data_IF_991804111441
#
_entry.id   IF_991804111441
#
_cell.length_a   1.000
_cell.length_b   1.000
_cell.length_c   1.000
_cell.angle_alpha   90.00
_cell.angle_beta   90.00
_cell.angle_gamma   90.00
#
_symmetry.space_group_name_H-M   'P 1'
#
loop_
_entity.id
_entity.type
_entity.pdbx_description
1 polymer ?
#
# COMPACT_ATOMS: atom_id res chain seq x y z
N UNK A 1 -18.94 29.24 -2.08
CA UNK A 1 -18.57 30.00 -1.35
C UNK A 1 -16.89 30.77 -1.28
N UNK A 2 -16.98 31.47 -1.75
CA UNK A 2 -15.67 31.86 -1.55
C UNK A 2 -14.96 32.72 -0.61
N UNK A 3 -14.03 32.99 0.00
CA UNK A 3 -13.31 33.86 0.85
C UNK A 3 -13.08 35.13 0.71
N UNK A 4 -13.74 35.82 -0.79
CA UNK A 4 -14.07 36.85 -0.63
C UNK A 4 -15.62 37.57 -0.49
N UNK A 5 -16.50 36.56 0.07
CA UNK A 5 -17.53 37.01 0.23
C UNK A 5 -18.07 37.88 1.53
N UNK A 6 -17.15 37.11 2.15
CA UNK A 6 -17.02 37.99 4.09
C UNK A 6 -16.43 39.48 4.09
N UNK A 7 -15.55 40.02 2.64
CA UNK A 7 -14.50 41.11 3.13
C UNK A 7 -15.53 42.15 2.46
N UNK A 8 -16.14 42.07 1.24
CA UNK A 8 -17.09 43.12 1.46
C UNK A 8 -18.52 43.27 2.05
N UNK A 9 -18.60 42.36 2.37
CA UNK A 9 -20.26 42.56 3.94
C UNK A 9 -19.66 43.31 5.08
N UNK A 10 -17.97 43.17 5.15
CA UNK A 10 -17.56 43.68 6.23
C UNK A 10 -16.99 45.20 6.28
N UNK A 11 -16.69 45.49 4.88
CA UNK A 11 -16.39 46.94 4.71
C UNK A 11 -17.80 47.82 4.91
N UNK A 12 -18.83 46.96 3.86
CA UNK A 12 -20.12 48.08 4.07
C UNK A 12 -20.87 48.29 5.55
N UNK A 13 -20.34 46.94 6.21
CA UNK A 13 -21.10 47.39 7.84
C UNK A 13 -20.37 48.21 8.87
N UNK A 14 -19.25 48.62 8.59
CA UNK A 14 -18.38 49.64 9.06
C UNK A 14 -18.97 51.09 8.85
N UNK A 15 -19.01 51.53 7.47
CA UNK A 15 -18.85 52.53 6.57
C UNK A 15 -19.90 53.03 7.13
N UNK A 16 -21.50 52.26 6.78
CA UNK A 16 -23.00 52.65 7.33
C UNK A 16 -22.93 52.66 9.26
N UNK A 17 -22.71 53.90 10.11
CA UNK A 17 -22.54 53.53 11.16
C UNK A 17 -24.42 53.22 11.32
N UNK A 18 -24.29 53.00 12.47
CA UNK A 18 -25.40 52.06 13.79
C UNK A 18 -26.30 53.20 13.27
N UNK A 19 -27.40 52.93 12.78
CA UNK A 19 -29.18 52.97 13.39
C UNK A 19 -29.97 52.57 12.34
N UNK A 20 -31.28 52.38 13.32
CA UNK A 20 -32.24 51.58 12.75
C UNK A 20 -32.32 49.55 12.73
N UNK A 21 -33.32 49.01 13.44
CA UNK A 21 -33.67 47.91 13.40
C UNK A 21 -34.82 47.54 12.54
N UNK A 22 -34.58 47.69 11.27
CA UNK A 22 -35.61 47.44 10.08
C UNK A 22 -34.84 46.61 9.21
N UNK A 23 -33.92 46.17 8.95
CA UNK A 23 -32.44 45.42 8.28
C UNK A 23 -33.24 43.58 8.35
N UNK A 24 -34.08 43.28 8.81
CA UNK A 24 -34.20 42.01 9.39
C UNK A 24 -35.50 40.68 8.33
N UNK A 25 -35.85 41.51 7.11
CA UNK A 25 -36.87 41.28 6.46
C UNK A 25 -36.80 41.39 4.76
N UNK A 26 -35.97 41.36 4.40
CA UNK A 26 -35.93 40.52 2.82
C UNK A 26 -34.80 39.86 2.41
N UNK A 27 -34.96 38.49 3.09
CA UNK A 27 -33.87 37.63 2.77
C UNK A 27 -34.42 36.48 1.66
N UNK A 28 -35.41 36.86 0.53
CA UNK A 28 -36.37 35.80 -0.52
C UNK A 28 -36.25 36.03 -1.96
N UNK A 29 -35.03 36.50 -2.20
CA UNK A 29 -34.97 36.89 -3.67
C UNK A 29 -33.60 37.02 -4.22
N UNK A 30 -33.38 35.87 -4.14
CA UNK A 30 -31.38 35.42 -4.83
C UNK A 30 -31.26 34.74 -5.65
N UNK A 31 -32.68 33.85 -5.85
CA UNK A 31 -32.60 32.19 -6.61
C UNK A 31 -32.60 32.12 -8.15
N UNK A 32 -32.62 33.66 -8.45
CA UNK A 32 -32.89 33.85 -9.77
C UNK A 32 -31.74 35.31 -10.77
N UNK A 33 -30.86 35.24 -10.38
CA UNK A 33 -29.89 35.79 -11.29
C UNK A 33 -28.33 35.30 -11.51
N UNK A 34 -27.99 34.37 -12.73
CA UNK A 34 -27.35 33.69 -13.19
C UNK A 34 -27.07 35.08 -13.97
N UNK A 35 -25.51 35.04 -14.22
CA UNK A 35 -24.82 35.78 -14.95
C UNK A 35 -24.53 37.41 -15.11
N UNK A 36 -24.22 38.05 -14.09
CA UNK A 36 -24.23 39.21 -13.89
C UNK A 36 -22.84 39.16 -13.38
N UNK A 37 -21.41 39.52 -14.09
CA UNK A 37 -20.21 39.90 -13.35
C UNK A 37 -20.16 40.64 -12.34
N UNK A 38 -19.37 40.38 -11.49
CA UNK A 38 -19.29 40.99 -10.02
C UNK A 38 -19.25 42.71 -10.64
N UNK A 39 -18.01 42.75 -10.94
CA UNK A 39 -17.79 43.93 -11.74
C UNK A 39 -19.06 45.07 -12.00
N UNK A 40 -20.09 44.61 -12.83
CA UNK A 40 -21.13 45.34 -12.58
C UNK A 40 -21.66 45.91 -11.50
N UNK A 41 -22.20 44.84 -10.31
CA UNK A 41 -22.70 44.58 -9.58
C UNK A 41 -21.97 46.03 -8.51
N UNK A 42 -20.47 45.46 -8.49
CA UNK A 42 -19.44 46.89 -7.70
C UNK A 42 -19.76 48.38 -8.41
N UNK A 43 -20.15 48.17 -9.33
CA UNK A 43 -19.96 49.50 -10.48
C UNK A 43 -21.90 50.26 -9.94
N UNK A 44 -22.70 49.37 -10.45
CA UNK A 44 -24.37 49.62 -9.70
C UNK A 44 -24.22 50.74 -8.03
N UNK A 45 -23.41 49.91 -7.19
CA UNK A 45 -23.12 49.96 -5.87
C UNK A 45 -22.36 51.28 -5.47
N UNK A 46 -21.26 51.69 -6.27
CA UNK A 46 -21.25 52.91 -6.05
C UNK A 46 -21.51 53.80 -6.53
N UNK A 47 -22.37 53.78 -7.88
CA UNK A 47 -22.96 54.23 -8.45
C UNK A 47 -24.37 54.98 -7.76
N UNK A 48 -25.12 54.02 -7.32
CA UNK A 48 -25.93 54.19 -5.63
C UNK A 48 -25.81 55.33 -5.18
N UNK A 49 -24.09 54.66 -4.32
CA UNK A 49 -24.11 55.85 -3.14
C UNK A 49 -23.63 57.18 -4.10
N UNK A 50 -23.01 56.91 -4.98
CA UNK A 50 -22.64 58.47 -5.39
C UNK A 50 -23.98 59.02 -5.56
N UNK A 51 -24.96 58.92 -6.41
CA UNK A 51 -26.28 59.37 -6.15
C UNK A 51 -27.21 59.59 -4.79
N UNK A 52 -27.18 58.74 -3.92
CA UNK A 52 -27.61 58.89 -2.31
C UNK A 52 -26.53 59.86 -1.59
N UNK A 53 -25.31 59.94 -1.64
CA UNK A 53 -24.53 61.31 -1.47
C UNK A 53 -25.09 62.41 -2.00
N UNK A 54 -24.76 62.81 -3.31
CA UNK A 54 -25.57 63.98 -3.73
C UNK A 54 -27.22 64.36 -3.52
N UNK A 55 -28.04 63.11 -3.22
CA UNK A 55 -29.41 63.76 -3.10
C UNK A 55 -29.17 64.28 -1.18
N UNK A 56 -28.45 63.90 -0.67
CA UNK A 56 -28.23 64.01 0.98
C UNK A 56 -27.49 65.23 1.21
N UNK A 57 -27.22 66.07 -0.36
CA UNK A 57 -25.97 67.28 0.27
C UNK A 57 -25.16 66.92 1.15
N UNK A 58 -24.80 65.44 1.51
CA UNK A 58 -23.49 65.25 2.29
C UNK A 58 -22.11 65.62 1.95
N UNK A 59 -21.54 66.94 2.05
CA UNK A 59 -20.41 67.74 1.35
C UNK A 59 -19.30 67.25 2.49
N UNK A 60 -18.53 66.27 2.18
CA UNK A 60 -17.27 66.03 3.04
C UNK A 60 -16.64 66.65 3.66
N UNK A 61 -16.73 67.15 4.46
CA UNK A 61 -15.87 68.07 5.19
C UNK A 61 -14.57 67.66 6.38
N UNK A 62 -14.41 65.96 6.01
CA UNK A 62 -13.10 66.27 6.34
C UNK A 62 -12.00 66.27 5.50
N UNK A 63 -10.33 66.91 6.27
CA UNK A 63 -9.34 67.01 5.49
C UNK A 63 -9.30 65.22 4.57
N UNK A 64 -8.85 65.91 3.07
CA UNK A 64 -8.61 64.57 2.45
C UNK A 64 -7.50 63.73 2.51
N UNK A 65 -6.01 65.08 3.84
CA UNK A 65 -5.10 64.49 3.48
C UNK A 65 -5.07 63.43 4.80
N UNK A 66 -5.87 63.44 5.44
CA UNK A 66 -6.06 62.63 7.11
C UNK A 66 -6.72 61.17 6.88
N UNK A 67 -7.73 61.03 5.89
CA UNK A 67 -8.60 59.80 5.78
C UNK A 67 -7.31 59.13 4.45
N UNK A 68 -6.68 59.61 4.26
CA UNK A 68 -5.76 59.60 2.99
C UNK A 68 -4.51 58.64 3.43
N UNK A 69 -3.79 59.16 4.19
CA UNK A 69 -2.70 58.74 5.48
C UNK A 69 -3.36 58.01 6.18
N UNK A 70 -4.46 58.13 6.78
CA UNK A 70 -4.68 56.43 7.51
C UNK A 70 -5.06 55.16 6.47
N UNK A 71 -5.74 55.38 5.89
CA UNK A 71 -5.85 54.27 4.50
C UNK A 71 -4.51 53.79 4.01
N UNK A 72 -3.34 55.21 3.93
CA UNK A 72 -2.28 54.41 3.13
C UNK A 72 -1.45 53.72 4.46
N UNK A 73 -1.33 54.24 6.01
CA UNK A 73 -0.53 53.29 7.04
C UNK A 73 -1.23 51.72 7.22
N UNK A 74 -2.88 51.93 7.29
CA UNK A 74 -3.52 50.47 7.60
C UNK A 74 -3.14 49.69 6.08
N UNK A 75 -3.04 50.68 4.77
CA UNK A 75 -3.05 49.35 3.84
C UNK A 75 -1.47 48.88 3.85
N UNK A 76 -0.48 49.56 4.22
CA UNK A 76 1.02 48.86 4.51
C UNK A 76 0.75 48.14 5.39
N UNK A 77 0.67 48.52 6.90
CA UNK A 77 0.38 47.27 7.76
C UNK A 77 -0.02 45.92 7.49
N UNK A 78 -1.10 46.58 6.08
CA UNK A 78 -1.83 44.70 5.96
C UNK A 78 -1.30 44.29 4.43
N UNK A 79 -0.07 45.15 3.92
CA UNK A 79 0.77 45.30 3.18
C UNK A 79 1.96 43.58 3.61
N UNK A 80 2.31 44.70 4.60
CA UNK A 80 3.43 43.49 5.58
C UNK A 80 2.95 42.35 5.98
N UNK A 81 1.41 42.37 6.71
CA UNK A 81 0.93 41.19 7.23
C UNK A 81 0.46 39.91 5.88
N UNK A 82 0.74 40.57 4.51
CA UNK A 82 0.49 40.10 3.17
C UNK A 82 2.16 39.51 2.43
N UNK A 83 3.08 40.28 3.07
CA UNK A 83 4.23 39.83 2.62
C UNK A 83 5.21 39.44 3.32
N UNK A 84 4.49 38.78 4.97
CA UNK A 84 4.59 37.08 5.16
C UNK A 84 3.97 36.08 4.31
N UNK A 85 5.12 35.43 3.78
CA UNK A 85 4.91 34.07 3.06
C UNK A 85 5.04 34.35 1.35
N UNK A 86 5.40 35.34 1.03
CA UNK A 86 5.92 35.17 -0.28
C UNK A 86 7.23 34.89 -0.70
N UNK A 87 8.19 34.98 0.48
CA UNK A 87 9.78 34.37 0.31
C UNK A 87 9.27 32.86 0.48
N UNK A 88 9.31 31.86 -0.66
CA UNK A 88 9.74 30.58 -1.28
C UNK A 88 8.23 29.58 -0.94
N UNK A 89 7.26 29.97 -1.80
CA UNK A 89 6.53 28.72 -2.18
C UNK A 89 7.77 28.05 -3.31
N UNK A 90 9.06 27.46 -3.18
CA UNK A 90 10.28 27.13 -4.12
C UNK A 90 10.18 25.86 -3.98
N UNK A 91 8.65 24.95 -3.51
CA UNK A 91 8.51 23.96 -3.71
C UNK A 91 7.36 23.33 -4.66
N UNK A 92 7.14 23.94 -5.73
CA UNK A 92 6.36 23.69 -6.95
C UNK A 92 7.33 22.75 -7.86
N UNK A 93 6.34 21.06 -7.42
CA UNK A 93 6.80 19.90 -8.47
C UNK A 93 6.17 20.19 -9.68
N UNK A 94 6.34 19.39 -11.13
CA UNK A 94 5.80 18.82 -11.94
C UNK A 94 6.09 17.85 -12.13
N UNK A 95 5.12 16.87 -12.20
CA UNK A 95 5.25 15.32 -12.79
C UNK A 95 4.19 15.42 -14.02
N UNK A 96 4.69 14.97 -15.43
CA UNK A 96 3.99 13.84 -16.07
C UNK A 96 3.96 12.58 -16.31
N UNK A 97 2.67 12.23 -15.82
CA UNK A 97 2.14 10.47 -15.44
C UNK A 97 2.57 9.74 -16.79
N UNK A 98 2.57 10.27 -17.79
CA UNK A 98 3.01 9.25 -18.71
C UNK A 98 4.10 9.12 -19.00
N UNK A 99 5.24 9.59 -18.00
CA UNK A 99 6.70 9.11 -17.98
C UNK A 99 6.79 8.04 -16.76
N UNK A 100 5.93 7.36 -16.20
CA UNK A 100 6.03 6.70 -15.20
C UNK A 100 5.24 5.47 -15.69
N UNK A 101 5.01 4.37 -16.80
CA UNK A 101 4.19 3.62 -17.31
C UNK A 101 4.36 2.65 -16.36
N UNK A 102 5.60 1.97 -16.29
CA UNK A 102 6.13 1.09 -16.23
C UNK A 102 6.46 0.08 -17.16
N UNK A 103 7.62 -0.63 -17.67
CA UNK A 103 7.79 -1.15 -18.66
C UNK A 103 8.46 -2.45 -18.43
N UNK A 104 8.63 -3.64 -19.49
CA UNK A 104 9.37 -4.05 -19.45
C UNK A 104 10.84 -4.54 -19.09
N UNK A 105 11.29 -2.79 -19.56
CA UNK A 105 12.87 -2.30 -19.21
C UNK A 105 12.99 -1.57 -18.04
N UNK A 106 12.74 -1.72 -17.12
CA UNK A 106 12.59 -0.78 -16.14
C UNK A 106 13.99 -0.42 -15.69
N UNK A 107 14.93 -1.18 -15.45
CA UNK A 107 16.29 -0.93 -15.44
C UNK A 107 17.04 -0.05 -15.99
N UNK A 108 16.48 -0.12 -17.53
CA UNK A 108 17.24 0.50 -18.68
C UNK A 108 17.28 1.87 -18.74
N UNK A 109 15.47 2.02 -18.26
CA UNK A 109 14.58 3.31 -17.68
C UNK A 109 14.73 3.91 -16.83
N UNK A 110 15.28 3.54 -15.47
CA UNK A 110 15.30 3.64 -14.43
C UNK A 110 14.28 3.69 -13.77
N UNK A 111 13.24 3.24 -13.97
CA UNK A 111 11.74 2.94 -13.46
C UNK A 111 12.50 2.56 -11.46
N UNK A 112 11.45 4.11 -10.93
CA UNK A 112 11.38 3.80 -9.31
C UNK A 112 9.98 2.65 -8.93
N UNK A 113 10.43 1.43 -8.61
CA UNK A 113 9.58 0.68 -7.89
C UNK A 113 9.55 1.47 -6.41
N UNK A 114 8.19 1.28 -5.69
CA UNK A 114 7.62 0.86 -4.55
C UNK A 114 7.91 -0.17 -3.97
N UNK A 115 8.06 -0.76 -2.99
CA UNK A 115 8.08 -1.99 -2.40
C UNK A 115 7.18 -1.45 -1.17
N UNK A 116 6.16 -2.42 -0.76
CA UNK A 116 5.11 -2.18 0.27
C UNK A 116 5.23 -3.44 1.28
N UNK A 117 5.59 -3.47 2.12
CA UNK A 117 5.16 -4.35 3.70
C UNK A 117 4.62 -4.40 4.48
N UNK A 118 3.50 -4.76 4.31
CA UNK A 118 2.58 -4.86 6.07
C UNK A 118 3.09 -5.61 6.61
N UNK A 119 3.60 -5.46 8.19
CA UNK A 119 4.06 -6.02 9.37
C UNK A 119 3.19 -6.24 10.61
N UNK A 120 2.94 -7.27 11.26
CA UNK A 120 2.13 -7.81 12.04
C UNK A 120 2.85 -8.86 13.49
N UNK A 121 3.55 -8.66 14.25
CA UNK A 121 4.33 -9.75 14.82
C UNK A 121 5.22 -10.57 14.18
N UNK A 122 6.27 -9.87 13.51
CA UNK A 122 6.93 -10.42 12.47
C UNK A 122 8.56 -10.08 12.66
N UNK A 123 8.40 -9.70 14.07
CA UNK A 123 10.45 -9.88 14.96
C UNK A 123 10.98 -10.91 14.50
N UNK A 124 10.51 -12.03 14.87
CA UNK A 124 11.39 -13.38 14.20
C UNK A 124 11.26 -13.61 12.93
N UNK A 125 10.67 -13.19 11.84
CA UNK A 125 10.94 -13.30 10.30
C UNK A 125 11.58 -12.12 10.08
N UNK A 126 11.72 -11.02 10.58
CA UNK A 126 12.94 -9.59 10.12
C UNK A 126 14.28 -10.17 9.74
N UNK A 127 15.11 -10.95 10.27
CA UNK A 127 16.05 -11.14 10.10
C UNK A 127 16.31 -11.76 8.51
N UNK A 128 15.66 -12.50 7.99
CA UNK A 128 15.44 -12.99 7.22
C UNK A 128 15.09 -12.29 5.71
N UNK A 129 13.59 -11.63 6.40
CA UNK A 129 13.08 -10.68 5.07
C UNK A 129 13.75 -9.55 4.84
N UNK A 130 14.81 -8.93 5.55
CA UNK A 130 15.96 -8.17 5.21
C UNK A 130 17.13 -8.99 4.24
N UNK A 131 17.44 -9.96 4.96
CA UNK A 131 18.65 -10.89 3.75
C UNK A 131 17.88 -11.00 2.12
N UNK A 132 16.81 -11.09 2.06
CA UNK A 132 15.60 -11.57 1.14
C UNK A 132 15.61 -10.11 0.30
N UNK A 133 15.51 -8.82 1.06
CA UNK A 133 15.78 -7.68 0.27
C UNK A 133 16.74 -7.72 -0.39
N UNK A 134 17.75 -7.88 0.94
CA UNK A 134 19.54 -7.45 0.19
C UNK A 134 19.74 -8.13 -1.36
N UNK A 135 19.16 -9.94 -1.24
CA UNK A 135 19.26 -10.93 -2.22
C UNK A 135 18.57 -10.14 -3.76
N UNK A 136 17.91 -8.77 -3.66
CA UNK A 136 17.15 -8.74 -4.96
C UNK A 136 18.53 -7.77 -5.63
N UNK A 137 18.43 -7.69 -6.75
CA UNK A 137 19.48 -7.60 -8.15
C UNK A 137 18.68 -6.32 -8.42
N UNK A 138 17.28 -6.00 -8.19
CA UNK A 138 17.03 -4.70 -8.91
C UNK A 138 18.15 -3.69 -8.44
N UNK A 139 18.21 -2.39 -9.23
CA UNK A 139 19.69 -1.56 -8.35
C UNK A 139 18.32 -1.00 -7.22
N UNK A 140 18.96 -1.38 -5.87
CA UNK A 140 19.07 -0.49 -5.10
C UNK A 140 18.09 1.05 -4.88
N UNK A 141 18.85 1.78 -5.47
CA UNK A 141 18.72 2.87 -6.12
C UNK A 141 17.52 3.47 -6.81
N UNK A 142 16.70 2.44 -6.85
CA UNK A 142 15.90 3.15 -7.85
C UNK A 142 14.43 2.06 -7.02
N UNK A 143 14.55 2.01 -5.65
CA UNK A 143 13.75 0.87 -5.09
C UNK A 143 13.67 1.74 -3.95
N UNK A 144 12.18 2.20 -3.66
CA UNK A 144 11.50 3.04 -2.54
C UNK A 144 11.21 1.72 -1.50
N UNK A 145 11.46 1.55 -0.20
CA UNK A 145 10.90 0.78 0.46
C UNK A 145 9.55 1.53 1.45
N UNK A 146 8.19 0.76 1.61
CA UNK A 146 7.48 1.50 3.25
C UNK A 146 7.08 0.25 3.51
N UNK A 147 7.01 0.40 4.58
CA UNK A 147 6.76 -0.76 5.74
C UNK A 147 5.59 0.11 6.75
N UNK A 148 4.64 -0.77 7.25
CA UNK A 148 3.61 -0.86 7.73
C UNK A 148 3.54 -1.78 9.07
N UNK A 149 3.60 -0.85 10.22
CA UNK A 149 3.72 -1.80 11.43
C UNK A 149 2.04 -1.64 12.27
N UNK A 150 1.55 -2.20 12.54
CA UNK A 150 -0.24 -2.45 12.64
C UNK A 150 -0.24 -3.55 13.51
N UNK A 151 -1.15 -3.72 14.21
CA UNK A 151 -1.68 -4.26 15.15
C UNK A 151 -1.10 -5.58 15.71
N UNK A 152 0.13 -5.11 16.51
CA UNK A 152 1.09 -5.32 17.09
C UNK A 152 0.55 -5.89 18.54
N UNK A 153 0.99 -7.03 19.05
CA UNK A 153 0.83 -7.52 20.43
C UNK A 153 1.63 -6.76 21.32
N UNK A 154 0.92 -6.18 22.81
CA UNK A 154 1.37 -5.22 23.73
C UNK A 154 3.04 -6.07 23.86
N UNK A 155 3.69 -7.13 23.67
CA UNK A 155 4.98 -7.40 23.73
C UNK A 155 5.68 -7.68 22.85
N UNK A 156 5.69 -7.13 21.31
CA UNK A 156 5.68 -7.42 20.63
C UNK A 156 7.23 -5.79 20.22
N UNK A 157 8.38 -6.76 19.75
CA UNK A 157 8.93 -5.44 19.38
C UNK A 157 9.28 -5.48 17.88
N UNK A 158 8.46 -5.58 17.12
CA UNK A 158 8.65 -5.48 15.14
C UNK A 158 8.75 -4.08 15.05
N UNK A 159 8.07 -2.77 15.65
CA UNK A 159 8.22 -1.42 15.27
C UNK A 159 9.93 -1.41 15.51
N UNK A 160 10.36 -1.89 16.25
CA UNK A 160 11.87 -1.60 17.11
C UNK A 160 12.70 -2.17 16.44
N UNK A 161 12.74 -3.27 15.91
CA UNK A 161 13.56 -4.11 14.93
C UNK A 161 13.51 -3.74 13.68
N UNK A 162 12.39 -3.67 13.21
CA UNK A 162 12.69 -3.03 11.81
C UNK A 162 12.84 -1.43 11.59
N UNK A 163 12.89 -0.76 12.51
CA UNK A 163 13.98 0.58 12.63
C UNK A 163 14.97 0.77 12.73
N UNK A 164 15.47 -0.12 13.49
CA UNK A 164 17.01 -0.54 13.82
C UNK A 164 17.57 -1.06 12.33
N UNK A 165 16.70 -2.68 12.37
CA UNK A 165 17.64 -3.00 10.80
C UNK A 165 17.36 -1.85 9.23
N UNK A 166 16.57 -1.52 9.44
CA UNK A 166 16.07 -0.24 8.56
C UNK A 166 17.37 0.58 8.28
N UNK A 167 18.10 1.07 9.67
CA UNK A 167 19.08 2.41 9.66
C UNK A 167 20.37 1.48 9.29
N UNK A 168 20.52 0.32 9.95
CA UNK A 168 21.66 -0.60 9.35
C UNK A 168 21.57 -0.77 8.11
N UNK A 169 20.70 -1.10 7.22
CA UNK A 169 20.55 -1.17 6.00
C UNK A 169 20.95 0.06 5.31
N UNK A 170 20.41 1.10 5.66
CA UNK A 170 20.99 2.34 5.06
C UNK A 170 22.71 2.73 5.47
N UNK A 171 23.04 2.44 6.10
CA UNK A 171 24.60 2.58 6.84
C UNK A 171 25.25 1.23 6.17
N UNK A 172 24.15 0.55 5.10
CA UNK A 172 25.47 -1.07 4.78
C UNK A 172 26.12 -1.58 6.04
N UNK A 173 25.79 -1.49 6.91
CA UNK A 173 26.50 -2.48 8.51
C UNK A 173 25.07 -3.39 8.23
N UNK A 174 24.37 -3.63 7.86
CA UNK A 174 23.17 -4.88 8.25
C UNK A 174 23.77 -6.04 8.12
N UNK A 175 24.40 -6.84 6.98
CA UNK A 175 24.97 -7.49 7.08
C UNK A 175 26.18 -8.35 8.16
N UNK A 176 26.53 -7.46 8.90
CA UNK A 176 27.81 -7.38 9.68
C UNK A 176 26.77 -7.66 10.92
N UNK A 177 26.05 -6.92 11.23
CA UNK A 177 25.23 -7.19 12.30
C UNK A 177 24.18 -8.24 12.53
N UNK A 178 23.77 -9.23 11.08
CA UNK A 178 23.11 -10.46 11.41
C UNK A 178 23.99 -11.49 12.07
N UNK A 179 25.24 -11.44 10.74
CA UNK A 179 26.28 -12.11 11.06
C UNK A 179 27.01 -12.47 12.38
N UNK A 180 26.97 -11.08 13.56
CA UNK A 180 27.00 -10.72 15.19
C UNK A 180 25.82 -11.64 15.73
N UNK A 181 24.62 -11.35 15.35
CA UNK A 181 23.73 -11.92 16.24
C UNK A 181 23.74 -13.41 15.67
N UNK A 182 23.69 -13.83 14.19
CA UNK A 182 23.91 -15.19 14.29
C UNK A 182 24.93 -16.06 15.20
N UNK A 183 26.31 -15.59 15.38
CA UNK A 183 27.05 -15.88 16.13
C UNK A 183 27.19 -15.63 17.68
N UNK A 184 26.15 -14.81 18.35
CA UNK A 184 25.58 -14.41 19.88
C UNK A 184 24.50 -15.28 19.88
N UNK A 185 23.52 -15.60 19.10
CA UNK A 185 22.03 -16.60 19.12
C UNK A 185 22.11 -17.92 17.68
N UNK A 186 22.57 -18.84 17.97
CA UNK A 186 22.69 -19.66 16.70
C UNK A 186 20.94 -20.07 16.30
N UNK A 187 21.26 -19.69 15.04
CA UNK A 187 19.81 -20.13 14.28
C UNK A 187 18.76 -18.84 14.75
N UNK A 188 18.51 -17.22 14.94
CA UNK A 188 18.18 -16.28 15.19
C UNK A 188 17.98 -15.78 13.67
N UNK A 189 18.72 -16.08 12.88
CA UNK A 189 18.51 -15.55 11.44
C UNK A 189 18.38 -16.50 10.42
N UNK A 190 17.73 -17.62 10.39
CA UNK A 190 17.33 -18.90 10.07
C UNK A 190 15.54 -18.80 9.81
N UNK A 191 15.60 -19.31 8.51
CA UNK A 191 14.12 -19.47 7.98
C UNK A 191 13.43 -20.68 9.20
N UNK A 192 12.58 -20.77 10.04
CA UNK A 192 11.53 -21.31 10.84
C UNK A 192 11.80 -23.03 9.88
N UNK A 193 12.24 -23.20 9.04
CA UNK A 193 12.59 -24.40 7.98
C UNK A 193 13.64 -25.30 8.51
N UNK A 194 14.87 -23.98 8.99
CA UNK A 194 16.24 -24.93 9.20
C UNK A 194 15.75 -25.28 10.59
N UNK A 195 15.38 -24.89 11.64
CA UNK A 195 14.99 -25.72 12.89
C UNK A 195 15.01 -26.92 12.64
N UNK A 196 13.61 -26.91 11.56
CA UNK A 196 13.02 -28.42 10.97
C UNK A 196 13.84 -29.14 10.60
N UNK A 197 15.36 -29.13 9.55
CA UNK A 197 16.13 -29.30 8.44
C UNK A 197 16.36 -30.47 8.31
N UNK A 198 16.41 -31.09 9.33
CA UNK A 198 16.41 -32.51 9.65
C UNK A 198 15.44 -33.40 9.62
N UNK A 199 14.08 -32.96 9.39
CA UNK A 199 12.62 -33.48 8.54
C UNK A 199 12.80 -32.99 7.14
N UNK A 200 13.26 -32.22 6.57
CA UNK A 200 13.20 -31.47 5.54
C UNK A 200 14.13 -32.80 4.63
N UNK A 201 13.57 -32.66 3.18
CA UNK A 201 14.75 -33.40 2.12
C UNK A 201 15.42 -33.01 2.37
N UNK A 202 16.41 -34.37 2.03
CA UNK A 202 18.22 -34.15 2.38
C UNK A 202 18.78 -32.87 1.70
N UNK A 203 19.33 -32.31 1.62
CA UNK A 203 19.86 -31.04 0.71
C UNK A 203 19.22 -29.42 0.97
N UNK A 204 18.52 -29.21 1.24
CA UNK A 204 16.93 -28.27 1.80
C UNK A 204 17.48 -27.40 1.93
N UNK A 205 18.23 -27.09 3.18
CA UNK A 205 19.17 -26.43 3.87
C UNK A 205 20.21 -25.48 3.14
N UNK A 206 20.39 -26.48 2.57
CA UNK A 206 21.94 -26.42 1.74
C UNK A 206 21.50 -25.15 0.87
N UNK A 207 20.47 -25.39 0.03
CA UNK A 207 20.31 -25.04 -1.57
C UNK A 207 19.44 -23.55 -0.92
N UNK A 208 19.24 -23.42 0.55
CA UNK A 208 18.44 -22.10 1.01
C UNK A 208 19.64 -21.38 1.41
N UNK A 209 20.44 -21.95 2.41
CA UNK A 209 21.96 -21.03 2.71
C UNK A 209 23.07 -20.65 1.62
N UNK A 210 22.92 -21.43 0.38
CA UNK A 210 23.59 -21.02 -0.58
C UNK A 210 22.84 -19.68 -1.74
N UNK A 211 22.01 -19.50 -1.41
CA UNK A 211 21.19 -17.88 -1.91
C UNK A 211 21.54 -16.45 -1.05
N UNK A 212 21.95 -16.94 0.20
CA UNK A 212 22.18 -15.86 1.23
C UNK A 212 23.39 -16.17 1.71
N UNK A 213 24.55 -16.75 0.79
CA UNK A 213 26.10 -17.26 1.05
C UNK A 213 27.02 -16.45 0.27
N UNK A 214 27.91 -15.78 0.35
CA UNK A 214 29.23 -15.31 -0.79
C UNK A 214 29.30 -16.68 -1.67
N UNK A 215 29.62 -16.04 -2.85
CA UNK A 215 29.73 -14.60 -3.31
C UNK A 215 28.27 -13.76 -3.83
N UNK A 216 28.17 -12.29 -2.76
CA UNK A 216 27.20 -11.34 -3.33
C UNK A 216 27.20 -10.88 -4.29
N UNK A 217 26.15 -10.40 -4.90
CA UNK A 217 26.24 -9.30 -5.87
C UNK A 217 26.37 -7.96 -5.60
N UNK A 218 26.69 -7.14 -6.66
CA UNK A 218 27.34 -5.80 -6.37
C UNK A 218 26.14 -4.84 -5.38
N UNK A 219 24.66 -5.18 -5.95
CA UNK A 219 23.62 -4.37 -5.05
C UNK A 219 23.71 -5.00 -3.57
N UNK A 220 24.20 -5.67 -2.96
CA UNK A 220 23.59 -6.49 -1.93
C UNK A 220 23.60 -5.69 -0.42
N UNK A 221 25.00 -5.06 -0.37
CA UNK A 221 25.46 -4.26 0.89
C UNK A 221 24.73 -2.76 0.53
N UNK A 222 24.35 -2.60 -0.70
CA UNK A 222 23.97 -0.98 -1.28
C UNK A 222 22.72 -0.56 -0.07
N UNK A 223 22.57 0.45 -0.23
CA UNK A 223 21.25 1.35 0.53
C UNK A 223 20.16 1.27 -0.65
N UNK A 224 18.75 0.95 -0.18
CA UNK A 224 18.23 1.41 -0.91
C UNK A 224 17.84 2.58 -1.13
N UNK A 225 16.71 3.36 -2.29
CA UNK A 225 16.90 4.74 -2.19
C UNK A 225 16.15 5.20 -1.01
N UNK A 226 14.73 5.12 -0.70
CA UNK A 226 14.48 5.63 0.30
C UNK A 226 13.90 4.23 1.65
N UNK A 227 13.53 4.84 2.45
CA UNK A 227 13.23 3.73 3.51
C UNK A 227 12.03 4.70 4.63
N UNK A 228 10.59 4.38 4.30
CA UNK A 228 9.92 4.97 4.94
C UNK A 228 9.23 3.41 6.22
N UNK A 229 8.99 4.21 7.27
CA UNK A 229 7.97 3.21 8.86
C UNK A 229 6.64 3.79 8.77
N UNK A 230 5.58 3.34 8.49
CA UNK A 230 4.17 4.21 9.27
C UNK A 230 4.44 2.83 10.55
N UNK A 231 3.44 3.53 11.30
CA UNK A 231 2.96 2.50 12.54
C UNK A 231 1.44 3.22 12.21
N UNK A 232 0.74 2.09 12.05
CA UNK A 232 -1.01 2.87 12.39
C UNK A 232 -1.91 1.19 12.48
N UNK A 233 -2.56 1.24 13.56
CA UNK A 233 -3.59 0.42 14.41
C UNK A 233 -4.86 0.54 13.32
N UNK A 234 -5.50 -0.62 13.11
CA UNK A 234 -6.88 -0.56 12.27
C UNK A 234 -8.32 -1.58 12.88
N UNK A 235 -7.63 -1.93 14.20
CA UNK A 235 -8.61 -2.65 15.12
C UNK A 235 -8.78 -4.24 14.93
N UNK A 236 -7.65 -4.67 14.20
CA UNK A 236 -7.84 -6.12 14.03
C UNK A 236 -7.57 -7.10 15.08
N UNK A 237 -8.49 -6.56 16.59
CA UNK A 237 -7.70 -7.04 17.97
C UNK A 237 -9.09 -8.26 17.70
N UNK A 238 -9.65 -8.97 17.23
CA UNK A 238 -11.16 -9.57 17.61
C UNK A 238 -10.41 -11.45 17.23
N UNK A 239 -10.11 -12.09 18.47
CA UNK A 239 -10.83 -13.13 18.09
C UNK A 239 -9.37 -14.12 17.76
N UNK A 240 -8.39 -14.14 18.91
CA UNK A 240 -7.27 -15.61 18.87
C UNK A 240 -7.23 -16.59 19.18
N UNK A 241 -8.33 -16.99 18.81
CA UNK A 241 -9.32 -18.72 18.79
C UNK A 241 -8.83 -19.05 17.59
N UNK A 242 -8.23 -20.30 17.43
CA UNK A 242 -8.00 -21.01 16.14
C UNK A 242 -9.43 -21.86 15.65
N UNK A 243 -10.46 -21.81 16.19
CA UNK A 243 -11.67 -22.32 16.71
C UNK A 243 -12.55 -20.86 16.13
N UNK A 244 -12.47 -20.18 16.28
CA UNK A 244 -13.48 -18.61 16.06
C UNK A 244 -13.01 -17.95 14.21
N UNK A 245 -12.11 -18.49 13.98
CA UNK A 245 -11.27 -17.77 13.14
C UNK A 245 -11.58 -18.80 11.57
N UNK A 246 -12.41 -19.92 11.67
CA UNK A 246 -12.93 -20.27 10.70
C UNK A 246 -14.38 -20.35 10.53
N UNK A 247 -15.03 -19.20 10.94
CA UNK A 247 -16.64 -18.77 10.56
C UNK A 247 -16.06 -18.12 9.22
N UNK A 248 -16.88 -18.32 8.12
CA UNK A 248 -16.43 -17.67 6.89
C UNK A 248 -17.13 -16.20 7.11
N UNK A 249 -17.81 -15.96 7.63
CA UNK A 249 -18.37 -14.90 7.91
C UNK A 249 -17.25 -13.44 8.74
N UNK A 250 -16.28 -14.29 9.75
CA UNK A 250 -15.09 -14.13 10.26
C UNK A 250 -14.05 -13.52 9.28
N UNK A 251 -13.87 -14.59 8.57
CA UNK A 251 -12.72 -14.07 7.09
C UNK A 251 -12.73 -12.85 6.16
N UNK A 252 -14.32 -12.60 5.95
CA UNK A 252 -14.57 -11.61 5.28
C UNK A 252 -14.43 -10.71 6.03
N UNK A 253 -14.44 -10.14 7.50
CA UNK A 253 -14.40 -9.25 7.73
C UNK A 253 -13.00 -8.83 7.96
N UNK A 254 -11.94 -10.00 8.43
CA UNK A 254 -10.35 -9.92 8.37
C UNK A 254 -9.84 -9.87 7.05
N UNK A 255 -10.43 -10.10 5.93
CA UNK A 255 -10.17 -9.76 4.76
C UNK A 255 -10.50 -8.18 4.16
N UNK A 256 -11.38 -7.37 4.61
CA UNK A 256 -11.87 -5.82 4.41
C UNK A 256 -10.76 -4.94 5.73
N UNK A 257 -10.64 -5.13 6.46
CA UNK A 257 -9.53 -4.88 7.40
C UNK A 257 -8.14 -5.03 7.09
N UNK A 258 -7.73 -5.94 6.49
CA UNK A 258 -6.19 -6.05 5.48
C UNK A 258 -6.24 -5.31 4.45
N UNK A 259 -7.70 -4.94 3.41
CA UNK A 259 -7.89 -4.19 3.07
C UNK A 259 -7.58 -2.68 3.00
N UNK A 260 -7.94 -2.50 3.98
CA UNK A 260 -7.36 -1.05 4.83
C UNK A 260 -6.28 -0.51 5.27
N UNK A 261 -5.54 -1.60 5.31
CA UNK A 261 -4.26 -1.82 5.63
C UNK A 261 -3.72 -1.30 4.78
N UNK A 262 -3.63 -2.15 3.41
CA UNK A 262 -2.80 -2.27 2.53
C UNK A 262 -3.08 -0.72 1.71
N UNK A 263 -4.24 -0.26 1.62
CA UNK A 263 -4.58 0.86 1.12
C UNK A 263 -4.17 2.45 1.63
N UNK A 264 -4.18 2.08 3.02
CA UNK A 264 -3.83 3.10 3.71
C UNK A 264 -2.19 3.15 3.72
N UNK A 265 -1.37 2.14 3.95
CA UNK A 265 0.01 1.84 3.18
C UNK A 265 0.35 2.53 2.03
N UNK A 266 -0.53 2.12 0.81
CA UNK A 266 -0.61 2.84 -0.67
C UNK A 266 -0.30 4.40 -0.57
N UNK A 267 -1.14 4.24 0.09
CA UNK A 267 -1.93 5.98 -0.01
C UNK A 267 -0.69 6.46 0.49
N UNK A 268 -0.15 6.46 1.80
CA UNK A 268 0.91 6.89 2.34
C UNK A 268 2.17 7.32 1.75
N UNK A 269 2.38 6.05 1.11
CA UNK A 269 3.91 5.85 0.17
C UNK A 269 4.04 6.03 -1.34
N UNK A 270 2.61 5.91 -1.82
CA UNK A 270 2.73 6.25 -3.27
C UNK A 270 3.29 7.71 -3.84
N UNK A 271 3.93 8.09 -4.83
CA UNK A 271 4.56 9.31 -5.15
C UNK A 271 4.62 9.10 -6.59
N UNK A 272 4.15 10.28 -7.40
CA UNK A 272 3.77 10.46 -9.05
C UNK A 272 5.07 9.90 -9.46
N UNK A 273 6.17 9.79 -9.42
CA UNK A 273 7.31 9.12 -10.09
C UNK A 273 7.78 7.77 -10.23
N UNK A 274 6.72 6.90 -9.04
CA UNK A 274 6.41 5.50 -9.08
C UNK A 274 6.14 4.73 -10.52
N UNK A 275 6.78 3.82 -10.93
CA UNK A 275 6.14 3.05 -12.41
C UNK A 275 5.84 1.71 -12.17
N UNK A 276 6.43 0.99 -10.72
CA UNK A 276 5.86 -0.07 -10.57
C UNK A 276 5.76 -0.14 -8.55
N UNK A 277 4.56 -0.51 -8.50
CA UNK A 277 4.44 -1.23 -6.61
C UNK A 277 4.64 -2.72 -6.71
N UNK A 278 5.64 -3.00 -5.80
CA UNK A 278 5.50 -3.98 -5.50
C UNK A 278 4.93 -4.43 -3.70
N UNK A 279 4.41 -5.18 -4.16
CA UNK A 279 3.73 -5.89 -2.67
C UNK A 279 4.20 -7.21 -2.37
N UNK A 280 4.60 -7.21 -1.06
CA UNK A 280 5.57 -8.44 -0.35
C UNK A 280 5.21 -8.78 0.89
N UNK A 281 5.37 -10.04 1.25
CA UNK A 281 5.07 -10.27 2.50
C UNK A 281 6.18 -10.64 3.27
N UNK A 282 6.44 -10.37 4.55
CA UNK A 282 7.79 -10.56 5.63
C UNK A 282 8.39 -11.68 5.61
N UNK A 283 7.86 -13.11 4.98
CA UNK A 283 7.54 -14.38 5.99
C UNK A 283 8.06 -15.71 4.26
N UNK A 284 8.68 -14.40 3.64
CA UNK A 284 8.86 -15.63 2.48
C UNK A 284 10.43 -15.54 2.38
N UNK A 285 10.52 -17.42 2.26
CA UNK A 285 11.89 -18.01 2.86
C UNK A 285 13.00 -17.77 1.31
N UNK A 286 12.41 -17.68 0.24
CA UNK A 286 13.12 -17.80 -0.60
C UNK A 286 12.65 -17.02 -1.92
N UNK A 287 12.95 -16.53 -2.87
CA UNK A 287 13.15 -15.89 -4.11
C UNK A 287 14.22 -15.75 -4.89
N UNK A 288 13.85 -15.97 -6.48
CA UNK A 288 15.09 -15.45 -6.61
C UNK A 288 15.49 -14.35 -6.89
N UNK A 289 16.53 -13.45 -6.67
CA UNK A 289 17.42 -12.45 -6.54
C UNK A 289 16.47 -11.28 -7.85
N UNK A 290 16.27 -12.05 -8.60
CA UNK A 290 15.79 -11.61 -10.12
C UNK A 290 14.28 -11.25 -10.19
N UNK A 291 13.35 -11.47 -9.09
CA UNK A 291 11.63 -11.51 -8.69
C UNK A 291 11.37 -9.99 -9.51
N UNK A 292 12.00 -9.33 -9.30
CA UNK A 292 11.29 -8.16 -9.82
C UNK A 292 11.60 -8.08 -11.09
N UNK A 293 12.62 -7.89 -11.73
CA UNK A 293 12.89 -7.86 -13.54
C UNK A 293 12.22 -9.32 -14.04
N UNK A 294 11.84 -10.66 -13.40
CA UNK A 294 11.69 -11.89 -14.00
C UNK A 294 9.97 -11.46 -14.30
N UNK A 295 9.64 -10.53 -13.25
CA UNK A 295 8.10 -9.99 -13.13
C UNK A 295 7.70 -9.12 -14.22
N UNK A 296 8.52 -8.14 -14.26
CA UNK A 296 8.80 -6.74 -15.51
C UNK A 296 8.22 -7.20 -16.94
N UNK A 297 9.25 -8.57 -17.40
CA UNK A 297 9.31 -8.73 -18.40
C UNK A 297 7.91 -9.06 -19.20
N UNK A 298 7.05 -9.54 -18.47
CA UNK A 298 5.69 -10.07 -18.78
C UNK A 298 4.72 -8.80 -19.44
N UNK A 299 5.24 -7.64 -19.21
CA UNK A 299 4.47 -6.43 -19.50
C UNK A 299 4.56 -6.68 -21.05
N UNK A 300 5.84 -7.43 -21.70
CA UNK A 300 5.58 -6.98 -23.54
C UNK A 300 4.39 -8.24 -23.95
N UNK A 301 4.03 -9.06 -23.20
CA UNK A 301 2.90 -9.33 -23.13
C UNK A 301 1.21 -8.83 -22.80
N UNK A 302 1.41 -7.77 -21.96
CA UNK A 302 0.39 -7.02 -21.76
C UNK A 302 -0.17 -6.79 -20.51
N UNK A 303 0.48 -7.74 -19.64
CA UNK A 303 0.06 -7.89 -18.61
C UNK A 303 0.41 -6.94 -17.67
N UNK A 304 0.00 -6.28 -16.67
CA UNK A 304 -0.26 -5.18 -15.54
C UNK A 304 -0.10 -5.31 -14.42
N UNK A 305 -0.17 -6.76 -13.43
CA UNK A 305 -0.52 -6.87 -12.31
C UNK A 305 0.37 -8.38 -12.91
N UNK A 306 1.21 -8.82 -12.02
CA UNK A 306 1.73 -10.34 -12.30
C UNK A 306 2.26 -10.86 -10.98
N UNK A 307 1.78 -11.63 -10.84
CA UNK A 307 2.15 -12.52 -9.20
C UNK A 307 2.68 -13.95 -9.63
N UNK A 308 3.66 -14.41 -8.64
CA UNK A 308 4.42 -15.69 -9.28
C UNK A 308 3.76 -16.65 -8.32
N UNK A 309 4.07 -17.61 -8.82
CA UNK A 309 3.38 -18.93 -7.41
C UNK A 309 4.29 -19.15 -6.35
N UNK A 310 2.89 -19.59 -5.53
CA UNK A 310 3.63 -19.23 -4.15
C UNK A 310 3.72 -20.89 -3.23
N UNK A 311 4.30 -21.41 -3.31
CA UNK A 311 5.00 -22.90 -2.46
C UNK A 311 5.56 -22.07 -0.70
N UNK A 312 4.92 -23.48 -0.01
CA UNK A 312 5.80 -23.67 0.88
C UNK A 312 6.26 -25.07 1.58
N UNK A 313 7.90 -25.39 1.45
CA UNK A 313 8.17 -26.50 2.19
C UNK A 313 7.67 -27.44 3.38
N UNK A 314 7.46 -28.77 3.55
CA UNK A 314 7.15 -28.89 4.84
C UNK A 314 8.25 -30.95 4.83
N UNK A 315 7.94 -30.98 6.09
CA UNK A 315 8.49 -31.81 6.34
C UNK A 315 8.90 -33.33 5.45
N UNK A 316 9.48 -34.11 5.06
CA UNK A 316 9.40 -35.42 4.80
C UNK A 316 8.01 -35.97 4.79
N UNK A 317 7.46 -36.01 6.08
CA UNK A 317 6.29 -37.25 6.62
C UNK A 317 5.01 -36.69 6.40
N UNK A 318 5.91 -35.33 6.04
CA UNK A 318 4.10 -34.04 5.71
C UNK A 318 3.99 -34.53 3.84
N UNK A 319 5.09 -34.36 3.00
CA UNK A 319 4.59 -34.67 1.27
C UNK A 319 5.75 -34.05 1.33
N UNK A 320 7.03 -33.07 1.54
CA UNK A 320 8.41 -32.49 1.16
C UNK A 320 7.93 -31.36 1.15
N UNK A 321 6.53 -30.82 0.20
CA UNK A 321 6.45 -29.38 -0.30
C UNK A 321 4.62 -29.21 -0.84
N UNK A 322 4.00 -27.90 -0.43
CA UNK A 322 2.62 -27.73 -0.86
C UNK A 322 2.30 -26.87 -1.36
N UNK A 323 1.30 -26.54 -2.49
CA UNK A 323 0.60 -25.04 -2.33
C UNK A 323 0.44 -24.06 -1.25
N UNK A 324 0.64 -23.12 -1.23
CA UNK A 324 0.37 -22.03 -0.13
C UNK A 324 -0.49 -21.13 -0.67
N UNK A 325 -0.24 -20.35 -1.30
CA UNK A 325 -1.06 -19.20 -1.86
C UNK A 325 -2.52 -19.82 -3.04
N UNK A 326 -3.38 -19.85 -2.41
CA UNK A 326 -4.84 -20.54 -2.87
C UNK A 326 -5.45 -18.54 -3.34
N UNK A 327 -5.28 -17.77 -3.12
CA UNK A 327 -6.31 -16.71 -3.44
C UNK A 327 -5.68 -16.14 -4.87
N UNK A 328 -4.94 -16.99 -5.62
CA UNK A 328 -4.78 -16.76 -6.88
C UNK A 328 -5.23 -17.64 -7.41
N UNK A 329 -6.59 -17.18 -8.78
CA UNK A 329 -7.21 -18.41 -9.56
C UNK A 329 -7.35 -17.76 -10.83
N UNK A 330 -8.27 -18.96 -11.36
CA UNK A 330 -9.20 -18.51 -12.56
C UNK A 330 -10.27 -18.65 -12.06
N UNK A 331 -11.57 -17.77 -12.62
CA UNK A 331 -13.04 -17.76 -12.38
C UNK A 331 -13.47 -19.02 -13.31
N UNK A 332 -14.46 -19.61 -12.28
CA UNK A 332 -15.58 -20.34 -12.44
C UNK A 332 -16.37 -20.62 -13.05
N UNK A 333 -17.19 -20.66 -13.70
CA UNK A 333 -19.16 -20.98 -13.57
C UNK A 333 -19.79 -21.07 -12.49
N UNK A 334 -18.65 -22.42 -12.01
CA UNK A 334 -19.47 -22.80 -10.53
C UNK A 334 -19.46 -21.85 -9.66
N UNK A 335 -18.40 -20.79 -9.63
CA UNK A 335 -18.46 -19.53 -8.56
C UNK A 335 -18.82 -18.66 -8.66
N UNK A 336 -19.30 -18.13 -10.15
CA UNK A 336 -20.37 -17.07 -10.43
C UNK A 336 -22.22 -17.62 -10.29
N UNK A 337 -22.26 -19.13 -10.93
CA UNK A 337 -23.45 -19.02 -9.87
C UNK A 337 -23.11 -19.01 -8.40
N UNK A 338 -22.46 -19.37 -7.66
CA UNK A 338 -22.91 -19.10 -6.59
C UNK A 338 -22.87 -17.70 -6.28
N UNK A 339 -21.78 -17.03 -6.62
CA UNK A 339 -21.54 -15.31 -6.36
C UNK A 339 -23.75 -14.87 -6.71
N UNK A 340 -24.16 -15.56 -7.91
CA UNK A 340 -24.99 -14.74 -7.81
C UNK A 340 -26.24 -15.05 -7.09
N UNK A 341 -25.65 -16.53 -6.24
CA UNK A 341 -26.95 -16.42 -5.16
C UNK A 341 -27.01 -16.24 -3.93
N UNK A 342 -25.66 -15.41 -3.47
CA UNK A 342 -25.24 -14.75 -2.29
C UNK A 342 -25.78 -13.22 -2.47
N UNK A 343 -25.84 -12.97 -0.92
CA UNK A 343 -25.86 -10.77 -0.71
C UNK A 343 -25.12 -10.42 -0.88
N UNK A 344 -25.04 -9.26 -1.30
CA UNK A 344 -23.96 -8.45 -1.80
C UNK A 344 -22.86 -8.02 -1.14
N UNK A 345 -23.30 -8.42 0.40
CA UNK A 345 -22.26 -7.86 1.33
C UNK A 345 -21.48 -9.47 1.68
N UNK A 346 -22.19 -10.70 1.28
CA UNK A 346 -20.99 -12.10 1.44
C UNK A 346 -19.92 -11.79 0.75
N UNK A 347 -18.92 -12.64 1.91
CA UNK A 347 -17.36 -12.75 0.81
C UNK A 347 -17.42 -14.48 0.44
N UNK A 348 -17.20 -14.92 -0.68
CA UNK A 348 -16.51 -15.79 -0.94
C UNK A 348 -15.13 -15.84 -0.39
N UNK A 349 -14.40 -17.15 0.69
CA UNK A 349 -13.70 -16.94 0.82
C UNK A 349 -12.95 -18.58 0.50
N UNK A 350 -12.00 -18.56 -0.31
CA UNK A 350 -11.45 -20.17 -0.48
C UNK A 350 -11.34 -21.07 0.73
N UNK A 351 -11.31 -22.26 0.38
CA UNK A 351 -10.96 -23.35 1.24
C UNK A 351 -11.93 -23.88 2.08
N UNK A 352 -13.31 -23.31 2.01
CA UNK A 352 -14.39 -23.64 2.42
C UNK A 352 -15.20 -24.99 1.48
N UNK A 353 -16.01 -25.86 2.60
CA UNK A 353 -16.50 -26.65 2.08
C UNK A 353 -18.03 -26.33 1.48
N UNK A 354 -18.70 -25.51 2.46
CA UNK A 354 -19.56 -24.56 2.29
C UNK A 354 -19.38 -24.17 0.58
N UNK A 355 -18.35 -23.95 -0.18
CA UNK A 355 -18.66 -22.64 -1.01
C UNK A 355 -17.64 -23.87 -2.09
N UNK A 356 -18.51 -24.44 -2.78
CA UNK A 356 -17.78 -25.39 -4.16
C UNK A 356 -17.70 -24.70 -5.41
N UNK A 357 -16.54 -23.66 -5.03
CA UNK A 357 -16.06 -22.93 -5.93
C UNK A 357 -15.60 -23.61 -6.99
N UNK A 358 -14.94 -24.85 -7.04
CA UNK A 358 -14.18 -24.74 -8.73
C UNK A 358 -13.40 -24.12 -9.08
N UNK A 359 -12.77 -23.32 -8.75
CA UNK A 359 -12.10 -23.00 -9.12
C UNK A 359 -10.30 -23.60 -9.86
N UNK A 360 -9.69 -23.03 -10.54
CA UNK A 360 -8.68 -23.40 -10.47
C UNK A 360 -7.70 -22.80 -10.27
N UNK A 361 -6.88 -22.98 -9.05
CA UNK A 361 -5.79 -21.96 -8.35
C UNK A 361 -4.42 -22.51 -8.79
N UNK A 362 -3.69 -21.46 -9.34
CA UNK A 362 -2.81 -20.98 -9.78
C UNK A 362 -1.67 -22.02 -9.19
N UNK A 363 -2.01 -22.27 -7.63
CA UNK A 363 -0.36 -23.19 -6.84
C UNK A 363 -0.71 -24.17 -7.23
N UNK A 364 -1.95 -24.84 -7.70
CA UNK A 364 -1.69 -26.47 -8.35
C UNK A 364 -1.09 -26.68 -9.77
N UNK A 365 -1.03 -25.81 -10.55
CA UNK A 365 -0.81 -25.92 -11.99
C UNK A 365 1.00 -25.62 -11.80
N UNK A 366 1.68 -25.93 -10.98
CA UNK A 366 3.26 -26.23 -10.98
C UNK A 366 3.39 -27.35 -11.62
N UNK A 367 4.44 -27.14 -12.45
CA UNK A 367 5.09 -28.72 -12.77
C UNK A 367 6.59 -28.09 -12.60
N UNK A 368 7.34 -29.28 -12.13
CA UNK A 368 9.12 -29.35 -11.83
C UNK A 368 9.40 -29.12 -13.31
N UNK A 369 8.88 -29.82 -14.49
CA UNK A 369 9.56 -29.00 -15.72
C UNK A 369 8.50 -28.23 -16.65
N UNK A 370 8.13 -27.58 -15.69
CA UNK A 370 6.95 -25.70 -16.51
C UNK A 370 8.50 -25.27 -16.68
N UNK A 371 8.02 -24.39 -18.08
CA UNK A 371 8.81 -23.52 -17.90
C UNK A 371 8.49 -21.87 -17.41
N UNK A 372 9.42 -21.43 -16.20
CA UNK A 372 9.27 -20.81 -15.48
C UNK A 372 8.70 -18.91 -16.33
N UNK A 373 8.63 -18.68 -17.33
CA UNK A 373 8.69 -18.03 -18.56
C UNK A 373 7.18 -18.24 -19.05
N UNK A 374 6.42 -19.33 -18.53
CA UNK A 374 4.74 -19.21 -18.52
C UNK A 374 3.70 -18.64 -18.13
N UNK A 375 2.93 -17.68 -18.70
CA UNK A 375 2.06 -16.95 -17.43
C UNK A 375 0.55 -17.40 -18.01
N UNK A 376 -0.49 -17.25 -16.81
CA UNK A 376 -1.85 -17.61 -17.40
C UNK A 376 -2.73 -16.18 -16.84
N UNK A 377 -3.53 -15.90 -17.85
CA UNK A 377 -4.51 -15.01 -17.06
C UNK A 377 -5.25 -15.18 -16.11
N UNK A 378 -5.40 -14.87 -14.78
CA UNK A 378 -5.90 -14.52 -13.27
C UNK A 378 -7.44 -13.88 -13.54
N UNK A 379 -8.32 -14.40 -12.35
CA UNK A 379 -9.01 -13.49 -12.09
C UNK A 379 -9.22 -13.10 -10.30
N UNK A 380 -8.34 -13.69 -9.60
CA UNK A 380 -8.28 -13.52 -8.39
C UNK A 380 -6.69 -13.58 -8.31
N UNK A 381 -6.23 -12.93 -7.14
CA UNK A 381 -4.69 -12.58 -6.69
C UNK A 381 -4.16 -12.24 -5.83
N UNK A 382 -3.35 -13.27 -5.39
CA UNK A 382 -2.51 -13.70 -4.18
C UNK A 382 -2.03 -12.73 -3.72
N UNK A 383 -1.97 -12.63 -2.75
CA UNK A 383 -1.07 -11.66 -1.35
C UNK A 383 0.06 -11.39 -0.74
N UNK A 384 0.72 -12.83 -1.29
CA UNK A 384 2.54 -12.75 -0.82
C UNK A 384 3.38 -12.19 -1.98
N UNK A 385 3.39 -12.04 -2.89
CA UNK A 385 3.74 -10.86 -4.31
C UNK A 385 3.37 -10.64 -4.94
N UNK A 386 3.29 -9.17 -5.12
CA UNK A 386 2.26 -8.57 -6.12
C UNK A 386 3.37 -7.42 -7.00
N UNK A 387 3.73 -7.99 -8.24
CA UNK A 387 4.15 -6.65 -8.95
C UNK A 387 2.77 -6.27 -9.72
N UNK A 388 2.68 -4.75 -9.48
CA UNK A 388 1.69 -4.14 -10.44
C UNK A 388 2.46 -2.77 -10.88
N UNK A 389 1.83 -2.53 -12.20
CA UNK A 389 1.85 -1.06 -12.47
C UNK A 389 1.07 -0.05 -11.98
N UNK A 390 2.34 0.71 -10.67
CA UNK A 390 1.55 2.22 -10.19
C UNK A 390 0.67 3.11 -11.20
N UNK A 391 0.50 3.18 -12.06
CA UNK A 391 -0.48 3.25 -13.03
C UNK A 391 -2.17 3.06 -12.33
N UNK A 392 -2.38 2.30 -12.28
CA UNK A 392 -2.92 0.78 -12.10
C UNK A 392 -3.86 1.46 -10.57
N UNK A 393 -2.84 2.12 -9.41
CA UNK A 393 -3.31 2.72 -8.36
C UNK A 393 -4.14 3.75 -8.64
N UNK A 394 -3.08 4.89 -9.35
CA UNK A 394 -3.43 6.28 -9.58
C UNK A 394 -5.00 5.47 -10.23
N UNK A 395 -5.29 5.11 -11.05
CA UNK A 395 -6.69 5.08 -11.98
C UNK A 395 -7.66 4.54 -10.74
N UNK A 396 -7.23 4.13 -9.87
CA UNK A 396 -8.25 3.71 -8.52
C UNK A 396 -8.90 2.41 -8.45
N UNK A 397 -7.75 1.38 -8.61
CA UNK A 397 -7.64 -0.08 -8.25
C UNK A 397 -7.35 0.18 -7.10
N UNK A 398 -7.55 -0.86 -5.88
CA UNK A 398 -7.38 -0.66 -4.97
C UNK A 398 -7.63 -2.23 -4.13
N UNK A 399 -7.30 -2.36 -2.88
CA UNK A 399 -7.39 -3.45 -1.96
C UNK A 399 -8.82 -3.37 -1.28
N UNK A 400 -10.18 -3.86 -1.96
CA UNK A 400 -11.25 -3.98 -1.43
C UNK A 400 -11.51 -3.99 0.28
N UNK A 401 -11.66 -2.71 0.87
CA UNK A 401 -11.85 -2.56 2.22
C UNK A 401 -13.51 -2.97 2.20
N UNK A 402 -14.66 -3.01 1.40
CA UNK A 402 -15.64 -3.69 1.07
C UNK A 402 -15.83 -4.86 0.21
N UNK A 403 -17.26 -5.02 0.17
CA UNK A 403 -17.12 -6.50 -0.86
C UNK A 403 -17.40 -5.92 -2.23
N UNK A 404 -16.72 -6.82 -2.79
CA UNK A 404 -16.44 -6.01 -4.45
C UNK A 404 -16.93 -7.58 -5.32
N UNK A 405 -17.88 -7.86 -5.96
CA UNK A 405 -18.47 -9.19 -6.73
C UNK A 405 -18.13 -10.23 -5.84
N UNK A 406 -18.68 -9.96 -4.27
CA UNK A 406 -18.42 -11.34 -3.32
C UNK A 406 -17.32 -11.61 -2.77
N UNK A 407 -16.06 -10.37 -2.84
CA UNK A 407 -14.44 -11.04 -3.17
C UNK A 407 -14.12 -9.28 -2.43
N UNK A 408 -13.00 -9.87 -1.45
CA UNK A 408 -12.60 -8.79 -0.77
C UNK A 408 -10.81 -8.64 -0.91
N UNK A 409 -10.30 -7.43 -0.55
CA UNK A 409 -8.67 -7.32 -0.39
C UNK A 409 -7.92 -7.34 -1.60
N UNK A 410 -7.40 -8.83 -1.79
CA UNK A 410 -6.26 -9.27 -3.00
C UNK A 410 -7.48 -9.58 -3.93
N UNK A 411 -8.33 -10.32 -3.95
CA UNK A 411 -9.02 -11.43 -4.68
C UNK A 411 -9.48 -10.48 -5.86
N UNK A 412 -10.35 -9.47 -4.86
CA UNK A 412 -11.42 -8.16 -4.95
C UNK A 412 -10.04 -7.65 -6.34
N UNK A 413 -8.83 -7.17 -5.73
CA UNK A 413 -8.09 -6.40 -6.58
C UNK A 413 -8.04 -6.88 -7.84
N UNK A 414 -7.70 -7.90 -7.93
CA UNK A 414 -7.54 -8.89 -9.36
C UNK A 414 -8.95 -8.81 -10.11
N UNK A 415 -9.78 -8.89 -9.55
CA UNK A 415 -11.29 -8.81 -10.34
C UNK A 415 -11.38 -7.25 -10.82
N UNK A 416 -11.32 -6.43 -9.43
CA UNK A 416 -11.17 -5.02 -10.36
C UNK A 416 -10.63 -4.06 -11.61
N UNK A 417 -9.12 -4.83 -11.16
CA UNK A 417 -8.11 -4.40 -12.28
C UNK A 417 -8.68 -4.82 -13.70
N UNK A 418 -9.19 -6.32 -13.66
CA UNK A 418 -10.02 -6.67 -14.87
C UNK A 418 -11.15 -5.85 -15.33
N UNK A 419 -12.05 -5.31 -14.24
CA UNK A 419 -12.80 -4.66 -14.81
C UNK A 419 -12.24 -3.26 -15.54
N UNK A 420 -11.43 -2.76 -14.43
CA UNK A 420 -10.55 -1.64 -14.97
C UNK A 420 -10.15 -1.86 -16.67
N UNK A 421 -10.08 -2.78 -17.37
CA UNK A 421 -9.26 -2.93 -18.31
C UNK A 421 -8.22 -3.81 -18.53
N UNK A 422 -7.54 -3.79 -17.14
CA UNK A 422 -6.15 -4.36 -16.79
C UNK A 422 -6.51 -5.65 -17.21
N UNK A 423 -4.70 -5.90 -17.41
CA UNK A 423 -4.45 -7.48 -17.72
C UNK A 423 -4.17 -7.99 -16.54
N UNK A 424 -3.87 -9.25 -15.49
CA UNK A 424 -3.67 -10.05 -14.01
C UNK A 424 -3.54 -11.21 -14.90
N UNK A 425 -2.21 -11.59 -14.41
CA UNK A 425 -1.35 -12.88 -15.01
C UNK A 425 -0.93 -13.54 -13.29
N UNK A 426 -0.74 -14.70 -13.69
CA UNK A 426 0.08 -15.53 -12.95
C UNK A 426 0.98 -16.14 -13.65
N UNK A 427 2.49 -16.66 -13.12
CA UNK A 427 3.36 -17.64 -13.67
C UNK A 427 3.39 -19.17 -12.97
N UNK A 428 2.75 -19.84 -13.33
CA UNK A 428 2.74 -20.97 -12.74
C UNK A 428 3.63 -21.71 -12.26
N UNK A 429 4.93 -21.65 -13.06
CA UNK A 429 5.99 -22.47 -12.79
C UNK A 429 7.25 -21.43 -12.11
N UNK A 430 6.91 -19.93 -11.73
CA UNK A 430 8.14 -19.50 -11.47
C UNK A 430 7.86 -19.07 -10.29
N UNK A 431 8.56 -20.28 -9.06
CA UNK A 431 8.30 -20.51 -7.30
C UNK A 431 9.11 -19.34 -6.38
N UNK A 432 7.75 -18.77 -5.83
CA UNK A 432 8.44 -18.54 -4.43
C UNK A 432 7.89 -19.08 -3.36
N UNK A 433 8.93 -18.97 -2.27
CA UNK A 433 8.92 -20.13 -0.88
C UNK A 433 8.31 -19.23 0.21
N UNK A 434 7.22 -19.63 0.68
CA UNK A 434 6.99 -19.16 2.40
C UNK A 434 7.57 -20.22 3.21
N UNK A 435 7.96 -19.40 4.26
CA UNK A 435 8.18 -19.97 5.66
C UNK A 435 7.18 -21.17 6.15
N UNK A 436 8.15 -22.43 5.96
CA UNK A 436 7.25 -23.18 7.14
C UNK A 436 7.14 -22.73 8.87
N UNK A 437 5.15 -22.78 8.50
CA UNK A 437 4.74 -22.74 10.30
C UNK A 437 4.38 -24.28 10.47
N UNK A 438 4.72 -24.85 11.82
CA UNK A 438 4.50 -25.86 11.84
C UNK A 438 3.29 -25.82 12.89
N UNK A 439 2.44 -26.89 12.88
CA UNK A 439 1.22 -26.81 13.81
C UNK A 439 1.66 -27.27 14.92
N UNK A 440 0.46 -27.37 15.78
CA UNK A 440 0.83 -27.97 17.17
C UNK A 440 1.10 -29.46 17.48
N UNK A 441 0.07 -29.97 16.21
CA UNK A 441 0.07 -31.26 15.85
C UNK A 441 1.49 -31.67 14.87
N UNK A 442 2.05 -30.97 14.25
CA UNK A 442 3.71 -31.18 13.93
C UNK A 442 4.52 -31.10 14.80
N UNK A 443 4.52 -30.34 15.62
CA UNK A 443 5.54 -29.97 16.88
C UNK A 443 5.23 -31.65 17.50
N UNK A 444 4.32 -32.23 17.60
CA UNK A 444 3.98 -33.51 18.63
C UNK A 444 4.59 -34.60 17.96
N UNK A 445 4.24 -34.58 16.71
CA UNK A 445 4.46 -35.71 15.76
C UNK A 445 6.34 -35.76 15.21
N UNK A 446 7.06 -34.63 15.09
CA UNK A 446 8.59 -34.14 15.18
C UNK A 446 9.35 -34.88 16.52
N UNK A 447 8.51 -33.91 17.76
CA UNK A 447 8.82 -34.91 18.74
C UNK A 447 8.81 -36.51 19.21
N UNK A 448 8.04 -37.20 18.39
CA UNK A 448 7.53 -38.67 18.75
C UNK A 448 8.63 -39.33 17.51
N UNK A 449 8.94 -38.75 16.64
CA UNK A 449 10.07 -38.89 15.88
C UNK A 449 11.11 -38.98 16.39
N UNK A 450 11.75 -38.04 17.01
CA UNK A 450 13.14 -38.07 17.46
C UNK A 450 13.07 -39.09 18.82
N UNK A 451 12.24 -39.34 19.29
CA UNK A 451 12.10 -40.15 20.74
C UNK A 451 12.14 -41.53 19.62
N UNK A 452 11.47 -42.11 19.01
CA UNK A 452 12.25 -42.80 18.36
C UNK A 452 13.02 -43.41 17.56
N UNK A 453 13.86 -42.42 16.99
CA UNK A 453 15.33 -42.66 16.46
C UNK A 453 15.93 -42.77 17.84
N UNK A 454 16.16 -41.78 19.17
CA UNK A 454 17.06 -41.94 19.75
C UNK A 454 16.65 -43.68 21.09
N UNK A 455 15.50 -44.40 20.46
CA UNK A 455 15.36 -45.41 21.50
C UNK A 455 15.99 -46.77 20.16
N UNK A 456 16.55 -45.96 18.94
CA UNK A 456 16.92 -47.43 18.26
C UNK A 456 18.46 -47.07 18.19
N UNK A 457 19.34 -46.22 19.04
CA UNK A 457 20.35 -45.90 19.13
C UNK A 457 20.66 -46.82 20.32
#
# INVERSE_FOLDING_TARGET
MFPGDFFLLFLLTRICGSHSAKAKKSFSIVNRISRVPVIIVVFLLLLLTWFYLKEHGIHNTGSKSDIHSTILQDMDQYRKLFEVDKQSIDKTEFYDLNLFEGTSTGVTNEEVILMLIPLRNAEDVLPFMFLNMMNMTYPHSLVDVAFLVSDCSSGDSTLATVSDFSLLLQNGTLLTHLQDLEGKYPGCTLPSSFLFKNFMKPGYGESILKAYSPPYHSEFEKPFRTVQIFQKDFGQAVGQGFNDRHDVKVQGIRRKLMGRARNWLLSAALKPYHSWVYWRDADIESSPGSVIQDLMKFRDQGFDVIIPNVWRPLPEFLGNEQPYDLNAWIESDAARELASSLDEDDVIVEGYAEYPTWRVHLAYLRSNEGNPDDIIDLDGVGGVSILARAELFRKGAHFSAFTFENHAETEAFGKMAKKMGFRVGGTPHYTLWHIYEPSVDDLKQMKHYKASENNKQ
#
